data_IF_218343955609
#
_entry.id   IF_218343955609
#
_cell.length_a   1.000
_cell.length_b   1.000
_cell.length_c   1.000
_cell.angle_alpha   90.00
_cell.angle_beta   90.00
_cell.angle_gamma   90.00
#
_symmetry.space_group_name_H-M   'P 1'
#
loop_
_entity.id
_entity.type
_entity.pdbx_description
1 polymer ?
#
# COMPACT_ATOMS: atom_id res chain seq x y z
N UNK A 1 13.72 4.44 -1.49
CA UNK A 1 12.74 6.03 -1.05
C UNK A 1 11.52 5.46 0.01
N UNK A 2 11.32 6.47 1.09
CA UNK A 2 10.29 6.36 1.80
C UNK A 2 8.99 7.52 0.55
N UNK A 3 7.81 6.58 0.24
CA UNK A 3 7.12 8.02 -0.68
C UNK A 3 6.37 8.77 0.27
N UNK A 4 5.57 9.82 -0.10
CA UNK A 4 4.80 10.68 0.56
C UNK A 4 3.68 10.03 0.44
N UNK A 5 2.02 10.26 1.41
CA UNK A 5 1.26 9.81 1.21
C UNK A 5 0.30 9.85 -0.01
N UNK A 6 0.66 11.36 -0.49
CA UNK A 6 0.14 11.56 -2.00
C UNK A 6 0.74 10.73 -3.24
N UNK A 7 1.75 10.35 -3.08
CA UNK A 7 2.06 9.39 -3.80
C UNK A 7 1.67 7.70 -3.72
N UNK A 8 1.55 7.78 -2.60
CA UNK A 8 1.27 6.57 -2.36
C UNK A 8 -0.36 6.53 -3.11
N UNK A 9 -1.04 7.50 -2.49
CA UNK A 9 -2.74 7.52 -3.10
C UNK A 9 -2.65 7.95 -4.81
N UNK A 10 -1.63 8.22 -5.55
CA UNK A 10 -1.77 7.96 -6.73
C UNK A 10 -1.64 6.94 -7.41
N UNK A 11 -0.74 6.13 -6.89
CA UNK A 11 -0.51 4.61 -7.14
C UNK A 11 -1.92 3.47 -6.85
N UNK A 12 -2.15 3.88 -5.81
CA UNK A 12 -4.08 3.02 -5.30
C UNK A 12 -5.01 3.82 -6.36
N UNK A 13 -4.60 5.33 -6.54
CA UNK A 13 -5.59 5.33 -7.49
C UNK A 13 -5.63 5.21 -8.82
N UNK A 14 -4.19 4.59 -9.56
CA UNK A 14 -4.33 4.53 -10.84
C UNK A 14 -4.39 2.88 -10.68
N UNK A 15 -4.27 1.99 -9.45
CA UNK A 15 -3.72 0.34 -9.74
C UNK A 15 -5.47 0.12 -9.44
N UNK A 16 -5.98 0.73 -8.53
CA UNK A 16 -7.37 0.07 -8.30
C UNK A 16 -8.45 1.42 -8.45
N UNK A 17 -9.60 1.26 -9.69
CA UNK A 17 -10.23 2.32 -9.62
C UNK A 17 -11.92 1.60 -8.92
N UNK A 18 -12.06 0.64 -8.49
CA UNK A 18 -13.35 0.35 -7.51
C UNK A 18 -13.44 1.37 -5.90
N UNK A 19 -13.73 1.84 -5.69
CA UNK A 19 -14.50 2.66 -4.49
C UNK A 19 -14.49 2.35 -3.40
N UNK A 20 -14.91 0.67 -3.32
CA UNK A 20 -15.02 -0.11 -2.68
C UNK A 20 -13.43 -0.60 -2.07
N UNK A 21 -12.69 -0.75 -2.95
CA UNK A 21 -11.09 -1.50 -2.90
C UNK A 21 -10.48 -0.03 -2.01
N UNK A 22 -10.40 1.10 -3.11
CA UNK A 22 -9.88 2.53 -2.03
C UNK A 22 -10.39 2.54 -1.02
N UNK A 23 -11.74 2.78 -0.43
CA UNK A 23 -12.48 2.99 0.92
C UNK A 23 -11.56 1.22 2.19
N UNK A 24 -11.33 0.69 1.72
CA UNK A 24 -10.78 -0.39 2.16
C UNK A 24 -9.17 -0.02 2.85
N UNK A 25 -8.73 0.23 1.52
CA UNK A 25 -7.23 0.61 2.15
C UNK A 25 -7.13 1.88 3.15
N UNK A 26 -8.07 3.06 2.10
CA UNK A 26 -7.85 4.15 3.49
C UNK A 26 -8.57 3.58 5.13
N UNK A 27 -9.10 2.92 5.28
CA UNK A 27 -9.68 2.26 6.68
C UNK A 27 -7.98 1.45 7.22
N UNK A 28 -7.69 0.75 6.29
CA UNK A 28 -6.59 0.20 6.77
C UNK A 28 -5.18 1.13 7.29
N UNK A 29 -5.28 1.95 5.97
CA UNK A 29 -4.54 3.05 6.71
C UNK A 29 -4.17 3.83 8.15
N UNK A 30 -5.83 4.69 8.20
CA UNK A 30 -6.25 4.60 9.58
C UNK A 30 -6.03 3.70 10.32
N UNK A 31 -6.34 2.65 10.60
CA UNK A 31 -5.96 1.55 11.45
C UNK A 31 -4.71 1.41 12.13
N UNK A 32 -3.94 2.06 11.03
CA UNK A 32 -2.37 1.54 10.61
C UNK A 32 -1.78 2.59 11.69
N UNK A 33 -1.73 3.82 11.07
CA UNK A 33 -1.81 5.10 11.77
C UNK A 33 -2.20 5.00 13.33
N UNK A 34 -2.84 4.58 13.74
CA UNK A 34 -3.61 4.24 15.52
C UNK A 34 -2.78 3.49 15.27
N UNK A 35 -2.65 2.25 15.34
CA UNK A 35 -1.42 1.18 15.90
C UNK A 35 -0.49 1.47 15.86
N UNK A 36 0.51 2.39 14.92
CA UNK A 36 2.08 2.99 14.64
C UNK A 36 1.96 3.54 16.38
N UNK A 37 1.13 5.27 16.48
CA UNK A 37 0.92 5.71 17.61
C UNK A 37 0.50 4.99 19.03
N UNK A 38 -0.12 4.18 19.25
CA UNK A 38 -0.54 3.25 20.53
C UNK A 38 1.19 2.48 20.42
N UNK A 39 1.85 2.10 19.56
CA UNK A 39 3.14 1.18 19.64
C UNK A 39 4.37 1.85 19.91
N UNK A 40 4.13 3.54 19.80
CA UNK A 40 5.31 4.48 19.89
C UNK A 40 6.23 4.55 18.44
N UNK A 41 5.72 4.16 17.18
CA UNK A 41 5.85 4.04 15.66
C UNK A 41 6.07 5.29 15.16
N UNK A 42 6.25 5.54 13.65
CA UNK A 42 5.94 6.08 12.75
C UNK A 42 4.65 6.01 12.04
N UNK A 43 3.53 7.01 12.08
CA UNK A 43 2.51 6.71 11.86
C UNK A 43 2.24 7.39 10.51
N UNK A 44 3.21 7.81 9.79
CA UNK A 44 3.33 8.46 8.34
C UNK A 44 4.17 7.45 7.61
N UNK A 45 4.75 6.17 7.93
CA UNK A 45 5.14 5.06 7.66
C UNK A 45 4.23 4.60 7.66
N UNK A 46 3.70 3.81 9.12
CA UNK A 46 2.33 2.64 8.74
C UNK A 46 1.39 3.12 7.95
N UNK A 47 1.34 4.30 7.91
CA UNK A 47 -0.04 5.09 6.79
C UNK A 47 0.06 4.10 5.43
N UNK A 48 1.52 4.74 5.06
CA UNK A 48 1.98 4.51 3.65
C UNK A 48 1.99 2.99 3.41
N UNK A 49 2.39 1.97 4.17
CA UNK A 49 2.05 0.60 4.30
C UNK A 49 0.79 0.23 4.46
N UNK A 50 -0.17 0.64 5.17
CA UNK A 50 -1.45 0.00 5.36
C UNK A 50 -2.64 0.70 3.64
N UNK A 51 -2.07 1.67 3.48
CA UNK A 51 -2.32 2.67 2.28
C UNK A 51 -2.16 1.42 0.84
N UNK A 52 -0.88 0.71 0.83
CA UNK A 52 -0.28 0.72 -0.17
C UNK A 52 -0.19 -1.17 -0.41
N UNK A 53 -0.78 -1.83 0.91
CA UNK A 53 -1.12 -3.54 1.14
C UNK A 53 -1.63 -3.82 -0.58
N UNK A 54 -3.11 -3.26 -0.20
CA UNK A 54 -3.53 -4.29 -1.54
C UNK A 54 -3.83 -2.77 -3.36
N UNK A 55 -2.43 -2.44 -3.04
CA UNK A 55 -2.90 -1.38 -4.23
C UNK A 55 -2.90 -2.33 -6.07
N UNK A 56 -1.87 -3.38 -5.72
CA UNK A 56 -1.96 -3.83 -6.83
C UNK A 56 -3.22 -5.49 -7.20
N UNK A 57 -4.07 -5.20 -6.21
CA UNK A 57 -4.99 -6.36 -6.11
C UNK A 57 -6.08 -6.59 -7.64
N UNK A 58 -6.75 -5.26 -7.56
CA UNK A 58 -7.93 -5.16 -8.35
C UNK A 58 -7.53 -5.39 -9.55
N UNK A 59 -6.33 -5.06 -10.61
CA UNK A 59 -5.73 -5.70 -11.57
C UNK A 59 -4.96 -7.22 -11.81
N UNK A 60 -4.26 -7.53 -10.82
CA UNK A 60 -3.95 -9.08 -10.48
C UNK A 60 -4.24 -9.52 -9.19
N UNK A 61 -5.62 -10.34 -8.87
CA UNK A 61 -6.42 -11.20 -8.01
C UNK A 61 -6.32 -12.12 -7.85
N UNK A 62 -4.88 -12.77 -8.83
CA UNK A 62 -4.38 -13.87 -8.78
C UNK A 62 -3.60 -14.02 -7.68
N UNK A 63 -3.48 -15.24 -7.17
CA UNK A 63 -2.12 -15.54 -5.80
C UNK A 63 -1.04 -16.43 -6.37
N UNK A 64 -0.69 -16.11 -8.03
CA UNK A 64 0.56 -16.74 -8.07
C UNK A 64 1.59 -15.66 -7.91
N UNK A 65 2.96 -15.85 -8.61
CA UNK A 65 4.21 -15.08 -8.90
C UNK A 65 3.60 -14.07 -10.00
N UNK A 66 2.93 -14.48 -10.63
CA UNK A 66 2.48 -13.38 -11.97
C UNK A 66 1.04 -12.33 -11.39
N UNK A 67 0.86 -12.68 -9.92
CA UNK A 67 -0.40 -11.97 -9.86
C UNK A 67 -0.08 -11.30 -7.89
N UNK A 68 -1.11 -10.49 -7.29
CA UNK A 68 -1.09 -10.23 -5.97
C UNK A 68 -0.46 -10.88 -4.82
N UNK A 69 0.36 -10.87 -3.78
CA UNK A 69 1.21 -9.23 -3.94
C UNK A 69 2.54 -9.72 -4.53
N UNK A 70 3.07 -10.51 -5.60
CA UNK A 70 3.97 -10.21 -6.12
C UNK A 70 4.17 -9.22 -7.09
N UNK A 71 3.05 -8.69 -7.87
CA UNK A 71 3.56 -7.77 -9.06
C UNK A 71 3.43 -6.36 -7.95
N UNK A 72 2.93 -5.97 -6.86
CA UNK A 72 2.54 -5.27 -6.49
C UNK A 72 4.25 -4.71 -5.61
N UNK A 73 4.29 -5.93 -5.28
CA UNK A 73 5.85 -5.68 -4.70
C UNK A 73 7.40 -5.52 -5.79
N UNK A 74 6.80 -6.37 -7.05
CA UNK A 74 8.10 -5.78 -8.33
C UNK A 74 7.88 -4.09 -8.45
N UNK A 75 6.27 -3.46 -8.75
CA UNK A 75 6.30 -2.45 -8.44
C UNK A 75 6.82 -1.15 -7.69
N UNK A 76 6.61 -1.84 -6.45
CA UNK A 76 7.37 -0.84 -5.33
C UNK A 76 8.93 -0.76 -5.38
N UNK A 77 9.88 -2.02 -5.77
CA UNK A 77 10.41 -2.52 -5.82
C UNK A 77 11.33 -1.61 -7.13
N UNK A 78 10.81 -1.45 -8.31
CA UNK A 78 11.03 -0.83 -9.42
C UNK A 78 11.12 0.71 -9.35
N UNK A 79 9.62 1.33 -8.52
CA UNK A 79 9.83 2.34 -7.93
C UNK A 79 11.04 3.14 -6.88
N UNK A 80 11.85 1.99 -6.94
CA UNK A 80 12.98 2.32 -5.82
C UNK A 80 12.31 2.54 -4.52
N UNK A 81 11.37 2.43 -3.77
CA UNK A 81 10.68 2.11 -2.53
C UNK A 81 10.92 1.68 -1.56
N UNK A 82 11.34 2.22 -0.33
CA UNK A 82 12.23 1.47 0.80
C UNK A 82 11.51 0.17 1.09
N UNK A 83 12.17 -1.03 1.36
CA UNK A 83 11.97 -2.33 1.63
C UNK A 83 10.61 -2.54 2.57
N UNK A 84 11.27 -2.28 4.26
CA UNK A 84 10.15 -1.68 4.63
C UNK A 84 8.73 -1.40 4.61
N UNK A 85 8.69 -0.73 3.40
CA UNK A 85 7.24 -0.61 2.44
C UNK A 85 6.50 -1.74 1.70
N UNK A 86 7.78 -2.59 1.32
CA UNK A 86 7.54 -3.55 0.00
C UNK A 86 6.68 -4.96 0.75
N UNK A 87 5.96 -5.10 0.22
CA UNK A 87 4.87 -6.38 1.06
C UNK A 87 4.86 -7.61 0.44
#
# INVERSE_FOLDING_TARGET
MVPSRDYAWQLVTEFTQSDSLRRHMLAVECAMRAYAARFSEDPDLWGVVGLLHDFDYERYPDISVEGHPAVGARILREGQIDEAIVQ
#
